data_IF_969635811688
#
_entry.id   IF_969635811688
#
_cell.length_a   1.000
_cell.length_b   1.000
_cell.length_c   1.000
_cell.angle_alpha   90.00
_cell.angle_beta   90.00
_cell.angle_gamma   90.00
#
_symmetry.space_group_name_H-M   'P 1'
#
loop_
_entity.id
_entity.type
_entity.pdbx_description
1 polymer ?
#
# COMPACT_ATOMS: atom_id res chain seq x y z
N UNK A 1 5.24 -11.55 -7.49
CA UNK A 1 4.25 -12.48 -8.12
C UNK A 1 2.83 -11.94 -7.18
N UNK A 2 1.26 -11.69 -8.10
CA UNK A 2 0.13 -11.15 -6.90
C UNK A 2 0.41 -10.04 -5.43
N UNK A 3 1.21 -8.94 -6.32
CA UNK A 3 2.00 -8.09 -5.35
C UNK A 3 2.25 -8.12 -3.85
N UNK A 4 3.42 -9.59 -4.20
CA UNK A 4 3.83 -10.45 -2.78
C UNK A 4 2.65 -10.91 -2.13
N UNK A 5 1.27 -11.33 -2.55
CA UNK A 5 0.19 -11.57 -1.27
C UNK A 5 0.27 -13.05 -1.13
N UNK A 6 0.76 -14.07 -1.44
CA UNK A 6 0.85 -15.47 -1.46
C UNK A 6 1.66 -15.69 -0.59
N UNK A 7 1.12 -16.85 0.53
CA UNK A 7 2.36 -17.06 1.74
C UNK A 7 3.44 -17.54 0.92
N UNK A 8 3.76 -18.30 0.22
CA UNK A 8 4.82 -18.34 -0.15
C UNK A 8 5.58 -17.55 -0.74
N UNK A 9 5.22 -16.42 -1.35
CA UNK A 9 5.80 -14.87 -1.38
C UNK A 9 6.37 -14.32 -0.38
N UNK A 10 5.87 -14.44 0.64
CA UNK A 10 5.76 -13.57 1.82
C UNK A 10 6.57 -14.41 2.14
N UNK A 11 6.99 -15.74 2.69
CA UNK A 11 8.03 -16.62 3.43
C UNK A 11 9.33 -15.96 2.08
N UNK A 12 9.54 -15.99 1.18
CA UNK A 12 10.56 -16.44 0.31
C UNK A 12 11.01 -14.65 0.66
N UNK A 13 9.96 -13.93 0.17
CA UNK A 13 10.85 -12.42 0.43
C UNK A 13 11.00 -12.43 1.98
N UNK A 14 10.73 -12.65 2.79
CA UNK A 14 11.31 -12.68 4.46
C UNK A 14 12.50 -13.59 4.61
N UNK A 15 12.76 -14.71 3.89
CA UNK A 15 14.41 -14.96 4.35
C UNK A 15 15.19 -14.29 3.46
N UNK A 16 14.68 -13.84 1.89
CA UNK A 16 15.81 -12.87 1.08
C UNK A 16 16.09 -11.55 1.59
N UNK A 17 15.09 -11.07 2.75
CA UNK A 17 15.86 -9.66 3.01
C UNK A 17 16.35 -9.82 4.75
N UNK A 18 16.15 -11.26 5.36
CA UNK A 18 17.18 -11.30 6.33
C UNK A 18 18.36 -11.91 5.90
N UNK A 19 18.62 -12.80 4.71
CA UNK A 19 19.75 -12.90 3.90
C UNK A 19 20.64 -11.59 3.77
N UNK A 20 19.97 -10.80 3.10
CA UNK A 20 20.55 -9.43 2.57
C UNK A 20 20.65 -8.41 3.89
N UNK A 21 19.66 -8.41 4.47
CA UNK A 21 20.07 -7.63 6.14
C UNK A 21 21.65 -8.51 6.74
N UNK A 22 21.35 -9.53 7.00
CA UNK A 22 22.96 -10.05 7.62
C UNK A 22 24.12 -9.71 6.55
N UNK A 23 24.18 -9.81 5.36
CA UNK A 23 25.28 -9.35 4.50
C UNK A 23 25.31 -8.25 4.61
N UNK A 24 24.78 -7.17 5.00
CA UNK A 24 25.03 -5.55 4.82
C UNK A 24 25.20 -5.43 6.44
N UNK A 25 25.21 -6.38 7.46
CA UNK A 25 25.85 -6.10 8.61
C UNK A 25 27.34 -6.58 8.57
N UNK A 26 27.57 -7.27 7.70
CA UNK A 26 29.00 -7.66 7.66
C UNK A 26 29.99 -6.11 6.65
N UNK A 27 29.42 -5.31 6.58
CA UNK A 27 29.86 -4.31 5.88
C UNK A 27 30.16 -3.08 6.71
N UNK A 28 31.47 -2.85 7.20
CA UNK A 28 31.38 -1.95 8.26
C UNK A 28 30.61 -0.23 7.94
N UNK A 29 30.65 0.34 6.69
CA UNK A 29 30.10 1.20 6.05
C UNK A 29 28.61 1.56 6.56
N UNK A 30 27.58 0.33 6.31
CA UNK A 30 26.23 0.25 6.59
C UNK A 30 26.20 -0.06 7.95
N UNK A 31 26.79 -0.91 8.21
CA UNK A 31 26.52 -1.29 9.92
C UNK A 31 26.48 0.24 10.85
N UNK A 32 27.86 1.01 10.60
CA UNK A 32 27.90 2.02 11.28
C UNK A 32 26.78 3.02 11.01
N UNK A 33 26.06 3.35 9.64
CA UNK A 33 24.87 3.71 9.48
C UNK A 33 23.59 3.30 9.90
N UNK A 34 23.70 2.12 10.13
CA UNK A 34 22.43 1.24 10.77
C UNK A 34 22.03 1.17 11.82
N UNK A 35 23.60 1.80 12.70
CA UNK A 35 23.64 2.11 14.71
C UNK A 35 22.98 3.54 14.58
N UNK A 36 23.75 4.21 13.44
CA UNK A 36 23.35 6.00 13.52
C UNK A 36 21.76 6.01 13.13
N UNK A 37 21.04 5.25 12.43
CA UNK A 37 19.86 5.16 12.69
C UNK A 37 18.93 4.72 13.63
N UNK A 38 19.54 3.66 14.35
CA UNK A 38 18.74 3.46 15.57
C UNK A 38 18.59 4.19 16.35
N UNK A 39 19.90 5.18 16.78
CA UNK A 39 20.11 5.97 17.85
C UNK A 39 19.13 7.26 17.36
N UNK A 40 19.01 7.18 16.32
CA UNK A 40 18.36 8.65 15.73
C UNK A 40 16.24 8.33 15.51
N UNK A 41 16.41 7.33 15.60
CA UNK A 41 14.95 7.14 15.26
C UNK A 41 14.40 5.84 16.91
N UNK A 42 15.12 6.06 17.62
CA UNK A 42 14.67 4.77 18.75
C UNK A 42 13.29 4.99 19.00
N UNK A 43 12.59 5.82 19.47
CA UNK A 43 11.20 5.80 19.90
C UNK A 43 10.86 4.97 18.58
N UNK A 44 10.51 5.05 17.34
CA UNK A 44 9.79 4.66 16.35
C UNK A 44 10.50 2.86 15.63
N UNK A 45 11.27 2.96 16.11
CA UNK A 45 12.10 1.51 16.04
C UNK A 45 11.93 0.62 17.39
N UNK A 46 11.82 1.12 18.12
CA UNK A 46 11.27 0.18 19.96
C UNK A 46 10.38 0.27 19.42
N UNK A 47 8.94 1.18 18.94
CA UNK A 47 7.69 1.12 18.93
C UNK A 47 7.23 -0.17 17.66
N UNK A 48 7.78 -0.38 16.89
CA UNK A 48 7.68 -1.42 15.80
C UNK A 48 8.13 -2.66 16.29
N UNK A 49 9.14 -2.62 17.16
CA UNK A 49 9.79 -3.92 17.85
C UNK A 49 8.65 -4.26 19.07
N UNK A 50 7.85 -3.59 19.70
CA UNK A 50 6.48 -4.21 20.64
C UNK A 50 5.50 -4.38 19.35
N UNK A 51 5.48 -3.86 18.47
CA UNK A 51 4.51 -4.37 17.63
C UNK A 51 4.65 -5.64 16.97
N UNK A 52 6.19 -5.73 16.83
CA UNK A 52 5.95 -7.13 16.21
C UNK A 52 5.81 -8.38 17.50
N UNK A 53 6.53 -7.97 18.66
CA UNK A 53 6.20 -8.89 19.92
C UNK A 53 4.28 -9.06 19.78
N UNK A 54 3.46 -7.85 19.91
CA UNK A 54 2.56 -8.15 19.81
C UNK A 54 1.76 -8.70 19.14
N UNK A 55 2.20 -9.14 18.01
CA UNK A 55 2.15 -10.26 16.76
C UNK A 55 2.39 -11.34 17.28
N UNK A 56 3.35 -11.57 17.62
CA UNK A 56 3.90 -12.71 17.94
C UNK A 56 2.58 -13.25 19.34
N UNK A 57 2.33 -12.13 20.17
CA UNK A 57 1.99 -12.84 21.42
C UNK A 57 -0.14 -13.15 20.82
N UNK A 58 -0.52 -12.37 19.70
CA UNK A 58 -2.09 -13.16 19.20
C UNK A 58 -1.89 -14.37 18.80
N UNK A 59 -0.80 -14.70 18.29
CA UNK A 59 -0.37 -16.20 18.05
C UNK A 59 -0.36 -17.07 18.79
N UNK A 60 0.55 -17.14 20.35
CA UNK A 60 1.15 -17.64 20.84
C UNK A 60 -0.13 -18.24 21.83
N UNK A 61 0.12 -20.14 22.29
CA UNK A 61 -0.66 -20.54 22.55
C UNK A 61 -0.98 -20.11 23.78
N UNK A 62 -1.79 -19.59 24.77
CA UNK A 62 -2.34 -19.09 25.94
C UNK A 62 -3.29 -19.73 26.51
N UNK A 63 -3.10 -19.93 28.05
CA UNK A 63 -4.71 -20.71 28.42
C UNK A 63 -5.65 -20.08 28.19
N UNK A 64 -6.38 -20.95 28.13
CA UNK A 64 -7.97 -20.19 27.92
C UNK A 64 -8.66 -19.46 29.10
N UNK A 65 -8.22 -19.53 30.27
CA UNK A 65 -8.96 -18.43 31.06
C UNK A 65 -8.20 -17.13 30.86
N UNK A 66 -6.87 -17.09 30.72
CA UNK A 66 -6.53 -15.79 30.19
C UNK A 66 -7.29 -15.27 28.84
N UNK A 67 -7.57 -15.96 27.72
CA UNK A 67 -8.00 -15.93 26.11
C UNK A 67 -9.22 -15.25 26.21
N UNK A 68 -10.37 -15.61 27.88
CA UNK A 68 -11.65 -15.54 28.63
C UNK A 68 -11.75 -14.17 29.05
N UNK A 69 -10.50 -13.50 29.69
CA UNK A 69 -10.20 -11.91 29.92
C UNK A 69 -10.16 -11.52 28.56
N UNK A 70 -9.22 -11.49 27.78
CA UNK A 70 -8.51 -10.37 26.83
C UNK A 70 -9.42 -10.93 25.52
N UNK A 71 -10.53 -11.72 25.21
CA UNK A 71 -11.01 -11.68 24.06
C UNK A 71 -12.35 -12.63 24.05
N UNK A 72 -13.40 -11.98 25.35
CA UNK A 72 -14.55 -12.53 25.52
C UNK A 72 -15.20 -13.44 24.38
N UNK A 73 -15.62 -12.62 23.44
CA UNK A 73 -15.85 -13.02 22.13
C UNK A 73 -15.19 -14.15 21.38
N UNK A 74 -14.42 -14.49 21.50
CA UNK A 74 -13.29 -15.58 20.91
C UNK A 74 -13.47 -16.80 21.94
N UNK A 75 -13.66 -16.48 23.34
CA UNK A 75 -14.17 -17.34 24.17
C UNK A 75 -15.56 -17.81 24.19
N UNK A 76 -16.02 -17.33 23.91
CA UNK A 76 -18.20 -17.74 22.96
C UNK A 76 -17.70 -18.59 22.16
N UNK A 77 -17.47 -18.19 20.87
CA UNK A 77 -16.85 -19.25 20.04
C UNK A 77 -16.47 -20.47 20.39
N UNK A 78 -14.94 -20.33 20.74
CA UNK A 78 -14.72 -21.67 21.33
C UNK A 78 -15.82 -22.66 22.48
N UNK A 79 -16.51 -22.16 23.23
CA UNK A 79 -17.43 -22.88 24.14
C UNK A 79 -18.37 -23.76 22.78
N UNK A 80 -18.76 -22.40 21.69
CA UNK A 80 -20.18 -23.11 20.63
C UNK A 80 -19.33 -24.10 19.92
N UNK A 81 -18.03 -24.37 19.81
CA UNK A 81 -17.19 -25.41 19.22
C UNK A 81 -16.83 -26.56 19.73
N UNK A 82 -17.29 -26.74 20.89
CA UNK A 82 -16.92 -27.92 22.00
C UNK A 82 -15.58 -27.84 22.13
N UNK A 83 -14.57 -26.71 22.39
CA UNK A 83 -13.51 -26.57 22.39
C UNK A 83 -12.48 -27.22 23.55
N UNK A 84 -12.25 -28.29 23.78
CA UNK A 84 -11.62 -28.83 24.45
C UNK A 84 -10.37 -28.94 25.43
N UNK A 85 -9.89 -28.10 24.22
CA UNK A 85 -7.90 -27.89 24.77
C UNK A 85 -7.58 -26.81 25.90
N UNK A 86 -6.70 -26.92 26.77
CA UNK A 86 -5.92 -26.11 27.82
C UNK A 86 -5.46 -24.58 27.21
N UNK A 87 -5.51 -24.26 26.28
CA UNK A 87 -4.21 -23.82 25.65
C UNK A 87 -5.38 -23.10 24.22
N UNK A 88 -5.24 -21.93 23.38
CA UNK A 88 -5.53 -21.93 22.27
C UNK A 88 -5.12 -19.94 22.24
N UNK A 89 -4.58 -19.74 20.79
CA UNK A 89 -3.83 -18.64 20.48
C UNK A 89 -5.56 -17.00 20.71
N UNK A 90 -5.38 -15.67 20.64
CA UNK A 90 -5.88 -14.42 20.62
C UNK A 90 -6.15 -14.75 19.19
N UNK A 91 -5.54 -14.79 18.43
CA UNK A 91 -6.15 -14.39 16.82
C UNK A 91 -7.19 -16.23 16.28
N UNK A 92 -7.69 -15.54 15.67
CA UNK A 92 -8.96 -16.60 15.24
C UNK A 92 -7.88 -17.40 14.19
N UNK A 93 -7.14 -17.16 13.52
CA UNK A 93 -6.58 -17.51 12.48
C UNK A 93 -5.03 -17.47 12.66
N UNK A 94 -4.20 -18.13 13.44
CA UNK A 94 -2.70 -18.20 13.77
C UNK A 94 -1.59 -18.17 12.83
N UNK A 95 -2.27 -19.08 11.75
CA UNK A 95 -1.64 -19.69 10.83
C UNK A 95 -1.25 -18.46 9.62
N UNK A 96 -2.37 -17.49 9.25
CA UNK A 96 -2.31 -15.94 8.47
C UNK A 96 -1.87 -14.98 9.21
N UNK A 97 -1.84 -15.28 10.82
CA UNK A 97 -1.43 -14.13 11.72
C UNK A 97 0.22 -14.69 11.84
N UNK A 98 0.66 -15.75 11.31
CA UNK A 98 2.29 -15.46 11.63
C UNK A 98 2.54 -15.27 10.25
N UNK A 99 1.67 -15.31 8.68
CA UNK A 99 2.35 -14.84 7.48
C UNK A 99 2.53 -13.16 7.58
N UNK A 100 1.28 -12.94 8.30
CA UNK A 100 1.05 -11.19 8.60
C UNK A 100 2.45 -10.88 9.53
N UNK A 101 2.72 -11.39 10.41
CA UNK A 101 4.05 -11.22 11.39
C UNK A 101 5.10 -11.27 10.54
N UNK A 102 5.26 -12.37 9.41
CA UNK A 102 6.90 -12.25 8.54
C UNK A 102 6.58 -11.33 7.88
N UNK A 103 5.55 -10.42 7.27
CA UNK A 103 4.83 -9.53 6.15
C UNK A 103 5.75 -7.96 7.23
N UNK A 104 5.17 -8.05 7.96
CA UNK A 104 5.80 -6.93 8.94
C UNK A 104 6.80 -6.85 9.45
N UNK A 105 7.97 -8.39 9.78
CA UNK A 105 8.89 -8.53 9.87
C UNK A 105 10.08 -8.43 8.52
N UNK A 106 9.57 -8.21 8.02
CA UNK A 106 10.34 -7.97 6.80
C UNK A 106 9.74 -6.59 6.14
N UNK A 107 9.01 -6.04 6.32
CA UNK A 107 8.49 -4.30 6.65
C UNK A 107 9.64 -3.78 7.16
N UNK A 108 9.66 -4.44 8.76
CA UNK A 108 10.53 -4.01 9.67
C UNK A 108 12.50 -4.18 9.09
N UNK A 109 13.15 -4.78 8.84
CA UNK A 109 13.89 -5.13 7.76
C UNK A 109 14.55 -4.17 6.67
N UNK A 110 13.35 -3.87 5.97
CA UNK A 110 13.35 -2.74 4.72
C UNK A 110 14.03 -1.52 4.93
N UNK A 111 12.98 -1.12 6.29
CA UNK A 111 12.89 -0.04 6.89
C UNK A 111 14.31 0.56 7.32
N UNK A 112 14.96 -0.57 8.06
CA UNK A 112 16.64 -0.37 8.27
C UNK A 112 17.70 -0.30 7.07
N UNK A 113 17.07 -1.47 5.93
CA UNK A 113 17.91 -1.31 5.39
C UNK A 113 18.15 -0.26 4.31
N UNK A 114 16.98 0.47 3.80
CA UNK A 114 16.62 1.76 3.23
C UNK A 114 17.42 2.92 3.48
N UNK A 115 16.69 2.85 5.08
CA UNK A 115 17.20 4.34 5.29
C UNK A 115 18.97 4.23 5.79
N UNK A 116 19.54 3.32 5.52
CA UNK A 116 21.61 2.81 5.74
C UNK A 116 21.91 2.71 4.49
N UNK A 117 20.91 2.77 3.15
CA UNK A 117 21.14 3.15 1.73
C UNK A 117 20.97 4.23 1.24
N UNK A 118 20.15 4.60 1.72
CA UNK A 118 19.79 6.30 1.03
C UNK A 118 20.34 7.84 1.70
N UNK A 119 20.97 7.56 2.50
CA UNK A 119 22.14 8.43 3.20
C UNK A 119 22.92 9.33 1.96
N UNK A 120 22.96 8.51 0.45
CA UNK A 120 23.66 9.31 -0.70
C UNK A 120 22.60 9.61 -1.53
N UNK A 121 22.48 10.89 -1.77
CA UNK A 121 21.63 11.58 -2.87
C UNK A 121 21.63 10.82 -4.42
N UNK A 122 22.50 10.62 -4.69
CA UNK A 122 22.37 9.59 -6.04
C UNK A 122 21.94 8.24 -5.75
N UNK A 123 21.49 7.63 -4.52
CA UNK A 123 21.10 6.52 -4.62
C UNK A 123 19.33 6.64 -4.90
N UNK A 124 19.38 7.71 -3.87
CA UNK A 124 17.58 8.30 -3.78
C UNK A 124 16.78 8.62 -5.19
N UNK A 125 18.60 9.44 -5.85
CA UNK A 125 17.84 9.58 -7.48
C UNK A 125 17.44 8.19 -8.65
N UNK A 126 18.40 7.62 -8.16
CA UNK A 126 18.50 6.25 -8.93
C UNK A 126 17.40 5.34 -8.44
N UNK A 127 16.72 5.86 -7.43
CA UNK A 127 15.75 4.62 -7.14
C UNK A 127 14.36 5.27 -7.69
N UNK A 128 14.52 6.49 -7.45
CA UNK A 128 12.99 7.20 -7.93
C UNK A 128 12.99 6.64 -9.49
N UNK A 129 14.19 6.32 -10.22
CA UNK A 129 14.19 6.71 -11.67
C UNK A 129 13.98 4.56 -11.53
N UNK A 130 14.19 3.67 -10.66
CA UNK A 130 14.23 2.40 -10.78
C UNK A 130 12.45 2.24 -10.76
N UNK A 131 11.78 2.58 -9.94
CA UNK A 131 10.67 2.74 -9.32
C UNK A 131 9.59 2.99 -10.44
N UNK A 132 9.87 4.42 -11.26
CA UNK A 132 9.06 4.92 -12.77
C UNK A 132 9.42 4.09 -13.69
N UNK A 133 10.74 2.99 -13.71
CA UNK A 133 10.82 1.95 -15.35
C UNK A 133 9.69 0.84 -14.15
N UNK A 134 9.80 0.52 -13.22
CA UNK A 134 9.18 -0.54 -13.00
C UNK A 134 7.92 -0.90 -13.39
N UNK A 135 7.40 0.83 -12.76
CA UNK A 135 6.23 0.88 -13.22
C UNK A 135 5.63 1.03 -14.43
N UNK A 136 6.53 1.49 -15.36
CA UNK A 136 6.10 1.55 -16.81
C UNK A 136 6.42 0.06 -17.51
N UNK A 137 7.17 -0.45 -16.83
CA UNK A 137 7.01 -1.74 -17.45
C UNK A 137 5.87 -2.68 -17.27
N UNK A 138 5.38 -2.47 -15.77
CA UNK A 138 4.36 -3.38 -15.41
C UNK A 138 3.06 -2.88 -15.76
N UNK A 139 3.32 -1.69 -16.46
CA UNK A 139 1.70 -0.51 -17.32
C UNK A 139 2.22 -1.44 -18.48
N UNK A 140 3.26 -1.69 -19.08
CA UNK A 140 3.42 -2.20 -20.60
C UNK A 140 2.78 -3.69 -20.79
N UNK A 141 2.95 -4.10 -19.82
CA UNK A 141 2.81 -5.77 -19.68
C UNK A 141 1.15 -6.07 -19.30
N UNK A 142 0.66 -5.22 -18.57
CA UNK A 142 -0.88 -5.11 -17.99
C UNK A 142 -2.22 -4.60 -19.36
N UNK A 143 -1.57 -3.80 -19.84
CA UNK A 143 -2.14 -2.94 -21.14
C UNK A 143 -2.17 -4.09 -22.62
N UNK A 144 -0.81 -4.66 -22.64
CA UNK A 144 -0.90 -5.99 -23.44
C UNK A 144 -1.74 -7.36 -22.75
N UNK A 145 -1.33 -7.61 -21.70
CA UNK A 145 -2.46 -8.63 -21.59
C UNK A 145 -4.19 -8.30 -21.68
N UNK A 146 -4.07 -7.16 -21.25
CA UNK A 146 -5.57 -6.76 -21.62
C UNK A 146 -6.43 -6.65 -23.25
N UNK A 147 -5.62 -6.51 -23.92
CA UNK A 147 -5.48 -5.99 -25.05
C UNK A 147 -6.10 -7.21 -25.98
N UNK A 148 -5.25 -8.60 -25.47
CA UNK A 148 -5.36 -10.05 -25.54
C UNK A 148 -6.07 -10.94 -24.29
N UNK A 149 -7.59 -10.06 -23.85
CA UNK A 149 -8.36 -10.70 -23.46
C UNK A 149 -8.00 -10.96 -21.65
N UNK A 150 -6.88 -11.16 -21.40
CA UNK A 150 -6.45 -11.13 -19.99
C UNK A 150 -6.44 -12.76 -19.73
N UNK A 151 -6.05 -13.01 -20.77
CA UNK A 151 -5.39 -14.97 -20.11
C UNK A 151 -4.78 -14.91 -19.01
N UNK A 152 -5.04 -16.41 -18.51
CA UNK A 152 -3.69 -16.66 -17.39
C UNK A 152 -2.32 -16.06 -17.49
N UNK A 153 -1.64 -15.52 -17.14
CA UNK A 153 -0.25 -15.52 -17.31
C UNK A 153 0.37 -15.58 -15.88
N UNK A 154 1.64 -16.60 -16.18
CA UNK A 154 2.49 -17.01 -15.63
C UNK A 154 1.24 -17.76 -14.48
N UNK A 155 1.98 -17.38 -13.42
CA UNK A 155 1.03 -17.82 -12.31
C UNK A 155 -0.26 -17.30 -11.92
N UNK A 156 -0.87 -16.02 -12.69
CA UNK A 156 -1.57 -15.04 -12.48
C UNK A 156 -2.78 -15.91 -13.03
N UNK A 157 -4.18 -15.89 -12.25
CA UNK A 157 -5.54 -16.47 -12.88
C UNK A 157 -6.08 -15.07 -12.91
N UNK A 158 -6.60 -14.50 -14.10
CA UNK A 158 -7.35 -13.41 -14.05
C UNK A 158 -8.59 -13.36 -14.39
N UNK A 159 -9.29 -14.60 -13.62
CA UNK A 159 -10.63 -14.96 -13.93
C UNK A 159 -11.71 -13.52 -13.72
N UNK A 160 -11.20 -12.92 -12.60
CA UNK A 160 -11.91 -11.62 -11.95
C UNK A 160 -11.90 -10.83 -12.53
N UNK A 161 -11.23 -10.29 -13.24
CA UNK A 161 -10.90 -9.02 -13.85
C UNK A 161 -10.90 -9.12 -15.36
N UNK A 162 -11.66 -9.43 -16.58
CA UNK A 162 -11.34 -10.08 -17.77
C UNK A 162 -11.26 -8.12 -18.27
N UNK A 163 -12.21 -7.59 -18.17
CA UNK A 163 -12.46 -6.34 -18.69
C UNK A 163 -11.72 -4.98 -18.60
N UNK A 164 -10.85 -5.25 -17.38
CA UNK A 164 -9.65 -4.21 -16.75
C UNK A 164 -8.08 -4.76 -16.78
N UNK A 165 -7.52 -3.79 -17.41
CA UNK A 165 -5.84 -3.94 -17.08
C UNK A 165 -5.39 -3.97 -15.48
N UNK A 166 -4.84 -5.27 -15.20
CA UNK A 166 -4.50 -6.08 -13.70
C UNK A 166 -2.89 -6.31 -13.78
N UNK A 167 -2.42 -6.27 -14.78
CA UNK A 167 -0.95 -7.10 -15.23
C UNK A 167 -0.81 -8.03 -14.45
N UNK A 168 0.32 -8.29 -13.22
CA UNK A 168 0.81 -9.07 -12.75
C UNK A 168 0.26 -8.69 -11.07
N UNK A 169 -1.01 -8.04 -11.29
CA UNK A 169 -1.49 -8.02 -9.33
C UNK A 169 -3.45 -8.52 -10.24
N UNK A 170 -3.46 -9.69 -9.00
CA UNK A 170 -4.96 -9.94 -8.80
C UNK A 170 -6.21 -8.55 -9.01
N UNK A 171 -6.17 -7.60 -8.38
CA UNK A 171 -6.79 -6.29 -8.18
C UNK A 171 -6.49 -5.52 -8.95
N UNK A 172 -7.48 -5.09 -10.01
CA UNK A 172 -7.18 -3.46 -10.47
C UNK A 172 -6.63 -2.15 -9.55
N UNK A 173 -7.36 -2.63 -8.36
CA UNK A 173 -7.04 -1.29 -7.52
C UNK A 173 -6.03 -1.30 -7.08
N UNK A 174 -5.30 -2.33 -6.79
CA UNK A 174 -3.71 -2.66 -6.02
C UNK A 174 -3.04 -2.30 -7.42
N UNK A 175 -3.31 -2.80 -8.36
CA UNK A 175 -2.27 -2.30 -9.76
C UNK A 175 -2.08 -0.74 -9.68
N UNK A 176 -3.29 0.32 -9.81
CA UNK A 176 -3.80 1.25 -9.76
C UNK A 176 -2.37 2.17 -9.00
N UNK A 177 -3.17 1.85 -7.76
CA UNK A 177 -2.04 2.44 -6.50
C UNK A 177 -0.88 2.31 -6.24
N UNK A 178 -0.79 0.82 -6.80
CA UNK A 178 1.00 1.06 -7.30
C UNK A 178 1.83 2.24 -8.58
N UNK A 179 0.80 1.89 -9.46
CA UNK A 179 1.38 2.47 -10.71
C UNK A 179 1.05 4.29 -10.48
N UNK A 180 0.42 4.57 -9.40
CA UNK A 180 0.07 6.04 -8.97
C UNK A 180 1.19 6.23 -7.98
N UNK A 181 2.00 5.61 -6.85
CA UNK A 181 3.19 5.32 -6.88
C UNK A 181 4.58 5.52 -7.36
N UNK A 182 4.49 4.94 -8.46
CA UNK A 182 5.43 4.97 -9.55
C UNK A 182 5.96 6.44 -10.41
N UNK A 183 4.19 6.69 -10.72
CA UNK A 183 3.58 8.20 -10.99
C UNK A 183 4.69 9.26 -10.43
N UNK A 184 4.14 9.45 -9.18
CA UNK A 184 4.84 10.02 -8.37
C UNK A 184 6.52 9.63 -8.27
N UNK A 185 7.24 8.53 -8.44
CA UNK A 185 8.13 8.75 -8.20
C UNK A 185 9.04 9.21 -9.39
N UNK A 186 8.44 9.10 -10.50
CA UNK A 186 8.21 9.28 -12.15
C UNK A 186 8.29 11.17 -11.79
N UNK A 187 7.65 11.66 -11.56
CA UNK A 187 7.31 13.28 -11.01
C UNK A 187 8.45 13.69 -10.70
N UNK A 188 8.80 13.14 -9.69
CA UNK A 188 10.09 13.64 -7.86
C UNK A 188 11.24 13.93 -9.02
N UNK A 189 11.75 12.38 -9.51
CA UNK A 189 12.48 12.04 -10.37
C UNK A 189 13.21 13.23 -12.02
N UNK A 190 12.01 13.58 -12.43
CA UNK A 190 11.74 14.61 -13.43
C UNK A 190 12.22 16.03 -12.74
N UNK A 191 11.73 16.33 -12.11
CA UNK A 191 12.00 17.76 -11.06
C UNK A 191 13.19 18.03 -10.31
N UNK A 192 14.14 16.79 -10.17
CA UNK A 192 15.19 16.67 -9.46
C UNK A 192 16.45 16.75 -10.94
N UNK A 193 15.87 16.31 -12.27
CA UNK A 193 16.57 16.80 -13.00
C UNK A 193 16.90 18.28 -13.41
N UNK A 194 15.64 18.47 -13.70
CA UNK A 194 15.50 20.04 -13.80
C UNK A 194 15.99 20.94 -12.84
N UNK A 195 16.19 20.60 -11.64
CA UNK A 195 16.92 20.97 -10.43
C UNK A 195 19.05 21.10 -10.73
N UNK A 196 19.05 19.94 -10.96
CA UNK A 196 20.52 19.64 -11.19
C UNK A 196 21.21 20.60 -12.17
N UNK A 197 20.60 21.40 -13.48
CA UNK A 197 20.94 22.04 -13.94
C UNK A 197 22.07 22.24 -15.04
N UNK A 198 22.56 20.56 -15.36
CA UNK A 198 23.39 20.08 -16.31
C UNK A 198 22.69 20.12 -17.72
N UNK A 199 22.85 21.49 -18.57
CA UNK A 199 22.16 20.41 -19.94
C UNK A 199 23.46 20.41 -20.83
N UNK A 200 23.27 19.04 -20.15
CA UNK A 200 24.40 18.00 -21.10
C UNK A 200 23.31 17.05 -21.63
N UNK A 201 23.97 16.64 -23.34
CA UNK A 201 23.24 15.59 -24.18
C UNK A 201 22.35 14.58 -23.10
N UNK A 202 22.66 14.09 -22.54
CA UNK A 202 22.47 12.81 -22.16
C UNK A 202 20.92 12.90 -21.10
N UNK A 203 20.92 14.50 -20.01
CA UNK A 203 20.09 14.62 -19.58
C UNK A 203 18.87 14.80 -20.09
N UNK A 204 19.23 15.16 -21.68
CA UNK A 204 18.07 15.60 -22.32
C UNK A 204 17.37 14.55 -22.71
N UNK A 205 18.28 13.47 -23.55
CA UNK A 205 17.63 12.00 -23.39
C UNK A 205 16.79 11.30 -22.25
N UNK A 206 17.75 11.20 -21.23
CA UNK A 206 16.97 11.08 -19.92
C UNK A 206 15.36 11.23 -19.60
N UNK A 207 15.47 12.83 -20.24
CA UNK A 207 14.24 13.24 -19.90
C UNK A 207 12.91 13.09 -20.31
N UNK A 208 13.39 12.73 -21.40
CA UNK A 208 12.13 12.24 -22.61
C UNK A 208 11.97 10.84 -22.39
N UNK A 209 13.00 9.89 -22.39
CA UNK A 209 12.62 8.58 -21.73
C UNK A 209 11.83 8.60 -20.77
N UNK A 210 12.25 9.70 -19.67
CA UNK A 210 11.00 9.48 -18.40
C UNK A 210 9.34 9.69 -19.04
N UNK A 211 9.69 11.07 -19.77
CA UNK A 211 8.00 11.25 -20.06
C UNK A 211 7.73 10.46 -20.52
N UNK A 212 8.37 9.22 -21.64
CA UNK A 212 7.96 8.18 -21.84
C UNK A 212 6.99 7.02 -21.14
N UNK A 213 7.82 6.81 -20.35
CA UNK A 213 7.44 6.13 -19.33
C UNK A 213 6.24 6.42 -18.34
N UNK A 214 6.45 7.58 -18.05
CA UNK A 214 5.51 8.40 -17.40
C UNK A 214 3.87 8.28 -17.80
N UNK A 215 3.95 8.83 -19.83
CA UNK A 215 2.79 8.20 -20.40
C UNK A 215 2.29 6.72 -20.40
N UNK A 216 3.39 6.14 -20.30
CA UNK A 216 3.12 4.54 -20.11
C UNK A 216 2.56 4.43 -18.51
N UNK A 217 2.77 4.44 -17.65
CA UNK A 217 2.72 4.54 -16.54
C UNK A 217 0.44 4.67 -16.34
N UNK A 218 0.48 6.20 -16.69
CA UNK A 218 -0.97 6.53 -17.09
C UNK A 218 -1.96 6.05 -17.70
N UNK A 219 -1.54 5.28 -18.88
CA UNK A 219 -2.20 4.76 -19.77
C UNK A 219 -2.44 3.28 -18.40
N UNK A 220 -1.69 2.70 -18.19
CA UNK A 220 -1.95 1.52 -16.97
C UNK A 220 -3.13 1.98 -16.23
N UNK A 221 -2.78 3.10 -15.46
CA UNK A 221 -3.75 3.68 -14.45
C UNK A 221 -5.46 3.55 -15.10
N UNK A 222 -5.09 4.25 -15.91
CA UNK A 222 -6.70 4.53 -17.15
C UNK A 222 -7.08 3.41 -17.31
N UNK A 223 -6.48 2.07 -17.71
CA UNK A 223 -7.37 0.81 -18.50
C UNK A 223 -7.28 -0.30 -17.28
N UNK A 224 -6.74 0.09 -16.26
CA UNK A 224 -7.04 -0.61 -15.31
C UNK A 224 -8.74 -0.35 -14.37
N UNK A 225 -9.39 0.86 -14.99
CA UNK A 225 -10.77 1.09 -14.63
C UNK A 225 -11.36 1.61 -13.07
N UNK A 226 -10.19 1.28 -12.36
CA UNK A 226 -10.16 1.71 -11.00
C UNK A 226 -10.63 3.42 -10.73
N UNK A 227 -12.01 3.50 -9.68
CA UNK A 227 -12.18 4.71 -9.50
C UNK A 227 -11.87 5.32 -8.80
N UNK A 228 -10.81 4.59 -7.57
CA UNK A 228 -10.15 5.18 -6.81
C UNK A 228 -8.36 5.48 -7.00
N UNK A 229 -7.93 4.54 -8.06
CA UNK A 229 -6.81 4.64 -9.00
C UNK A 229 -6.99 5.69 -9.74
N UNK A 230 -8.08 6.19 -10.58
CA UNK A 230 -7.71 7.29 -11.40
C UNK A 230 -8.24 8.38 -10.41
N UNK A 231 -9.11 8.52 -9.10
CA UNK A 231 -9.09 9.69 -8.51
C UNK A 231 -7.47 9.90 -7.62
N UNK A 232 -6.75 9.29 -6.89
CA UNK A 232 -5.37 9.32 -6.79
C UNK A 232 -4.34 9.40 -7.81
N UNK A 233 -4.83 9.49 -8.96
CA UNK A 233 -3.90 10.09 -10.51
C UNK A 233 -4.53 11.64 -10.26
N UNK A 234 -5.73 11.82 -10.54
CA UNK A 234 -5.82 13.20 -10.62
C UNK A 234 -5.42 13.92 -9.66
N UNK A 235 -6.02 13.42 -8.77
CA UNK A 235 -5.80 14.41 -7.28
C UNK A 235 -4.29 14.35 -7.49
N UNK A 236 -3.65 13.53 -7.81
CA UNK A 236 -1.92 13.66 -7.82
C UNK A 236 -1.50 15.04 -8.63
N UNK A 237 -2.23 14.70 -10.18
CA UNK A 237 -1.65 15.85 -10.63
C UNK A 237 -2.08 17.37 -10.25
N UNK A 238 -3.40 17.71 -9.98
CA UNK A 238 -3.68 18.57 -9.48
C UNK A 238 -2.97 19.86 -8.70
N UNK A 239 -2.55 18.71 -7.16
CA UNK A 239 -1.79 19.15 -6.51
C UNK A 239 -0.34 19.42 -6.69
N UNK A 240 -0.10 18.61 -7.85
CA UNK A 240 1.74 19.26 -8.33
C UNK A 240 1.31 20.32 -9.22
N UNK A 241 0.86 20.87 -9.94
CA UNK A 241 -0.09 21.85 -10.49
C UNK A 241 -0.27 23.19 -9.53
N UNK A 242 -1.24 23.18 -8.64
CA UNK A 242 -1.41 23.88 -7.65
C UNK A 242 -0.26 24.31 -7.05
N UNK A 243 0.55 23.49 -6.52
CA UNK A 243 2.47 23.53 -6.23
C UNK A 243 3.06 24.51 -7.08
N UNK A 244 3.02 24.44 -8.14
CA UNK A 244 3.91 24.71 -9.42
C UNK A 244 3.11 26.69 -9.98
N UNK A 245 2.10 26.60 -9.68
CA UNK A 245 1.24 27.80 -9.74
C UNK A 245 1.81 28.70 -8.36
N UNK A 246 1.58 28.09 -7.47
CA UNK A 246 1.21 28.94 -6.34
C UNK A 246 2.31 29.14 -4.76
N UNK A 247 3.29 27.86 -5.11
CA UNK A 247 3.72 27.45 -4.18
C UNK A 247 5.49 27.54 -4.69
N UNK A 248 5.86 27.47 -5.73
CA UNK A 248 7.17 27.59 -5.85
C UNK A 248 7.58 29.12 -6.52
N UNK A 249 8.21 29.50 -6.51
CA UNK A 249 8.70 30.59 -6.37
C UNK A 249 9.62 30.77 -8.29
N UNK A 250 10.35 29.77 -8.70
CA UNK A 250 10.41 29.38 -9.89
C UNK A 250 9.52 28.68 -10.84
N UNK A 251 9.12 29.58 -11.61
CA UNK A 251 7.76 28.77 -12.15
C UNK A 251 8.55 27.65 -13.54
N UNK A 252 8.67 26.40 -13.13
CA UNK A 252 9.37 25.59 -14.52
C UNK A 252 8.31 25.51 -15.53
N UNK A 253 7.94 26.49 -16.39
CA UNK A 253 6.86 26.33 -17.34
C UNK A 253 6.89 25.20 -18.30
N UNK A 254 7.71 24.45 -18.31
CA UNK A 254 8.59 22.87 -19.27
C UNK A 254 7.71 22.37 -18.56
N UNK A 255 8.18 22.02 -17.52
CA UNK A 255 7.03 20.82 -16.18
C UNK A 255 5.96 21.01 -16.13
N UNK A 256 5.20 22.23 -16.04
CA UNK A 256 3.89 22.13 -16.16
C UNK A 256 3.29 22.03 -17.34
N UNK A 257 3.64 22.44 -18.65
CA UNK A 257 3.39 22.01 -19.89
C UNK A 257 3.36 20.93 -19.74
N UNK A 258 4.22 19.74 -19.90
CA UNK A 258 4.62 18.99 -19.60
C UNK A 258 3.59 17.43 -19.13
N UNK A 259 2.68 18.64 -17.59
CA UNK A 259 1.85 18.26 -16.89
C UNK A 259 0.62 18.13 -17.98
N UNK A 260 0.60 19.06 -17.87
CA UNK A 260 -0.69 19.60 -19.10
C UNK A 260 -0.95 18.68 -20.05
N UNK A 261 0.23 18.59 -20.95
CA UNK A 261 0.58 17.42 -22.23
C UNK A 261 -0.28 15.90 -22.01
N UNK A 262 0.46 15.60 -20.43
CA UNK A 262 -0.09 13.98 -20.02
C UNK A 262 -1.83 13.99 -19.63
N UNK A 263 -2.15 15.25 -19.26
CA UNK A 263 -3.71 15.30 -18.88
C UNK A 263 -4.23 15.09 -20.10
N UNK A 264 -3.90 16.16 -20.79
CA UNK A 264 -4.54 15.84 -22.48
C UNK A 264 -4.38 14.95 -23.38
N UNK A 265 -3.64 14.21 -23.32
CA UNK A 265 -3.39 12.86 -23.74
C UNK A 265 -4.19 11.85 -23.54
N UNK A 266 -4.30 11.60 -21.63
CA UNK A 266 -4.69 10.46 -21.07
C UNK A 266 -6.47 11.10 -21.52
N UNK A 267 -7.21 12.33 -21.86
CA UNK A 267 -8.46 12.52 -21.65
C UNK A 267 -8.33 12.05 -23.55
N UNK A 268 -8.07 12.65 -24.13
CA UNK A 268 -7.81 11.78 -25.39
C UNK A 268 -7.66 10.25 -25.34
N UNK A 269 -7.20 9.89 -24.62
CA UNK A 269 -7.33 8.19 -24.58
C UNK A 269 -8.61 7.59 -24.27
N UNK A 270 -8.90 7.96 -23.38
CA UNK A 270 -10.33 8.08 -22.51
C UNK A 270 -11.31 8.06 -23.31
N UNK A 271 -11.74 9.44 -24.01
CA UNK A 271 -12.82 9.44 -24.69
C UNK A 271 -12.50 8.82 -26.07
N UNK A 272 -11.54 8.67 -26.75
CA UNK A 272 -11.37 7.41 -28.53
C UNK A 272 -11.54 6.80 -28.24
N UNK A 273 -10.48 5.72 -27.37
CA UNK A 273 -10.42 4.25 -26.93
C UNK A 273 -11.16 3.59 -26.09
N UNK A 274 -11.92 4.58 -25.36
CA UNK A 274 -12.16 3.26 -24.67
C UNK A 274 -13.72 3.96 -24.00
N UNK A 275 -14.50 4.80 -24.44
CA UNK A 275 -15.89 6.04 -23.99
C UNK A 275 -15.59 6.19 -23.08
N UNK A 276 -16.23 7.53 -22.67
CA UNK A 276 -16.69 8.14 -21.27
C UNK A 276 -17.56 6.85 -20.93
N UNK A 277 -18.48 6.44 -21.48
CA UNK A 277 -19.57 5.99 -20.81
C UNK A 277 -18.99 4.95 -20.02
N UNK A 278 -18.07 4.13 -20.01
CA UNK A 278 -17.25 2.61 -18.83
C UNK A 278 -17.17 3.14 -17.42
N UNK A 279 -16.60 4.75 -17.51
CA UNK A 279 -16.03 5.37 -16.42
C UNK A 279 -17.56 6.19 -15.82
N UNK A 280 -18.10 6.81 -16.63
CA UNK A 280 -19.15 6.99 -16.26
C UNK A 280 -20.75 6.40 -15.38
N UNK A 281 -20.39 4.87 -16.18
CA UNK A 281 -21.31 4.12 -15.17
C UNK A 281 -21.27 3.82 -14.04
N UNK A 282 -19.52 3.16 -14.24
CA UNK A 282 -18.68 3.21 -12.75
C UNK A 282 -19.15 4.15 -11.53
N UNK A 283 -18.54 5.51 -12.26
CA UNK A 283 -19.03 6.78 -11.30
C UNK A 283 -20.90 6.25 -10.51
N UNK A 284 -21.57 6.09 -11.50
CA UNK A 284 -23.09 5.88 -11.21
C UNK A 284 -23.32 4.89 -10.19
N UNK A 285 -22.46 3.86 -10.13
CA UNK A 285 -22.37 2.78 -9.44
C UNK A 285 -22.46 3.28 -8.20
N UNK A 286 -21.29 3.79 -8.09
CA UNK A 286 -21.29 4.77 -6.67
C UNK A 286 -22.43 5.48 -5.62
N UNK A 287 -23.41 5.59 -6.28
CA UNK A 287 -24.95 6.22 -5.94
C UNK A 287 -25.23 5.08 -5.26
N UNK A 288 -25.34 3.76 -5.67
CA UNK A 288 -26.02 2.85 -5.48
C UNK A 288 -25.46 1.74 -4.46
N UNK A 289 -24.03 1.86 -4.83
CA UNK A 289 -22.97 1.29 -3.60
C UNK A 289 -23.31 2.21 -2.35
N UNK A 290 -23.74 3.58 -2.72
CA UNK A 290 -23.77 4.09 -0.92
C UNK A 290 -25.11 4.40 -0.65
N UNK A 291 -26.54 4.14 -1.64
CA UNK A 291 -27.54 3.99 -1.20
C UNK A 291 -27.68 2.72 -0.60
N UNK A 292 -27.12 1.46 -0.74
CA UNK A 292 -27.24 0.30 -0.26
C UNK A 292 -26.93 0.57 1.52
N UNK A 293 -26.54 1.70 1.92
CA UNK A 293 -26.50 1.81 3.07
C UNK A 293 -27.84 2.18 3.99
N UNK A 294 -28.74 2.44 3.02
CA UNK A 294 -30.17 2.81 3.72
C UNK A 294 -31.16 1.13 3.76
N UNK A 295 -31.06 0.31 2.36
CA UNK A 295 -31.85 -0.44 2.26
C UNK A 295 -31.18 -2.11 2.88
N UNK A 296 -30.32 -1.85 3.76
CA UNK A 296 -30.04 -3.26 4.18
C UNK A 296 -30.59 -4.49 4.28
N UNK A 297 -31.98 -4.58 4.86
CA UNK A 297 -33.10 -5.42 5.59
C UNK A 297 -33.53 -6.44 4.09
N UNK A 298 -33.12 -6.27 2.92
CA UNK A 298 -34.06 -7.47 1.53
C UNK A 298 -32.99 -7.63 1.10
N UNK A 299 -31.56 -7.21 0.46
CA UNK A 299 -31.07 -7.58 -0.91
C UNK A 299 -30.15 -7.95 -0.15
N UNK A 300 -29.64 -9.44 -0.33
CA UNK A 300 -28.45 -10.24 -0.34
C UNK A 300 -27.32 -9.80 -1.24
N UNK A 301 -27.07 -8.51 -1.28
CA UNK A 301 -25.62 -8.06 -2.17
C UNK A 301 -24.62 -7.63 -1.31
N UNK A 302 -23.35 -8.42 -1.29
CA UNK A 302 -22.44 -8.22 -0.64
C UNK A 302 -21.43 -6.97 -1.32
N UNK A 303 -22.50 -5.90 -0.70
CA UNK A 303 -21.74 -4.60 -1.61
C UNK A 303 -20.38 -3.95 -0.47
N UNK A 304 -19.62 -3.27 -0.73
CA UNK A 304 -17.85 -2.97 -0.54
C UNK A 304 -18.51 -2.09 0.87
N UNK A 305 -19.62 -1.85 1.19
CA UNK A 305 -19.91 -1.04 2.30
C UNK A 305 -20.42 -1.47 3.39
N UNK A 306 -21.20 -2.61 3.23
CA UNK A 306 -21.81 -3.63 4.08
C UNK A 306 -20.37 -4.72 4.57
N UNK A 307 -19.10 -5.03 3.86
CA UNK A 307 -18.09 -5.21 4.32
C UNK A 307 -17.38 -4.21 5.35
N UNK A 308 -17.32 -3.16 4.70
CA UNK A 308 -16.41 -2.31 5.77
C UNK A 308 -17.16 -2.26 7.09
N UNK A 309 -18.77 -1.83 7.03
CA UNK A 309 -19.54 -2.10 8.27
C UNK A 309 -19.07 -3.17 9.41
N UNK A 310 -19.58 -4.84 8.71
CA UNK A 310 -19.28 -5.69 9.27
C UNK A 310 -18.17 -5.76 9.66
N UNK A 311 -16.49 -5.54 9.25
CA UNK A 311 -15.40 -4.98 10.14
C UNK A 311 -15.46 -4.06 11.16
N UNK A 312 -16.20 -3.25 10.97
CA UNK A 312 -16.23 -2.07 12.07
C UNK A 312 -16.96 -2.57 13.13
N UNK A 313 -18.35 -3.61 12.87
CA UNK A 313 -19.15 -3.95 14.38
C UNK A 313 -18.50 -5.14 14.36
N UNK A 314 -17.71 -5.84 13.75
CA UNK A 314 -17.13 -7.08 14.97
C UNK A 314 -15.84 -6.33 15.28
N UNK A 315 -15.45 -5.34 15.20
CA UNK A 315 -13.98 -4.27 15.63
C UNK A 315 -14.96 -3.98 17.25
N UNK A 316 -15.97 -3.94 17.68
CA UNK A 316 -16.70 -3.45 18.32
C UNK A 316 -16.48 -5.29 19.62
N UNK A 317 -16.67 -6.17 19.21
CA UNK A 317 -16.51 -7.84 19.65
C UNK A 317 -14.74 -7.69 20.36
N UNK A 318 -14.00 -7.49 19.29
CA UNK A 318 -12.36 -7.45 19.45
C UNK A 318 -11.58 -6.16 19.95
N UNK A 319 -11.91 -5.18 20.96
CA UNK A 319 -11.64 -4.23 21.01
C UNK A 319 -10.22 -4.01 21.33
N UNK A 320 -9.71 -4.17 21.94
CA UNK A 320 -8.64 -4.30 22.69
C UNK A 320 -7.46 -5.14 21.83
N UNK A 321 -7.33 -6.67 21.35
CA UNK A 321 -5.94 -6.95 21.28
C UNK A 321 -6.22 -7.30 19.59
N UNK A 322 -8.08 -7.41 19.05
CA UNK A 322 -8.45 -7.95 17.76
C UNK A 322 -8.50 -8.62 18.17
N UNK A 323 -8.69 -9.62 16.52
CA UNK A 323 -9.49 -10.94 15.97
C UNK A 323 -7.97 -11.73 15.55
N UNK A 324 -6.62 -10.70 15.70
CA UNK A 324 -5.65 -11.47 15.07
C UNK A 324 -5.10 -10.84 13.75
N UNK A 325 -3.98 -10.47 13.09
CA UNK A 325 -3.75 -10.13 12.17
C UNK A 325 -4.00 -11.38 10.64
N UNK A 326 -4.44 -10.57 9.70
CA UNK A 326 -4.27 -11.45 8.91
C UNK A 326 -5.65 -12.64 9.11
N UNK A 327 -6.72 -12.61 9.46
CA UNK A 327 -7.82 -13.07 10.09
C UNK A 327 -9.33 -12.80 9.76
N UNK A 328 -9.47 -11.87 8.92
CA UNK A 328 -10.59 -11.30 8.29
C UNK A 328 -11.30 -12.13 7.74
N UNK A 329 -10.87 -13.16 6.47
CA UNK A 329 -11.33 -14.39 6.03
C UNK A 329 -12.14 -15.35 6.69
N UNK A 330 -11.36 -15.68 8.07
CA UNK A 330 -12.00 -17.04 8.99
C UNK A 330 -13.12 -16.28 9.66
N UNK A 331 -13.00 -14.90 10.20
CA UNK A 331 -13.93 -13.94 10.82
C UNK A 331 -15.17 -13.81 10.16
N UNK A 332 -15.31 -13.70 8.59
CA UNK A 332 -15.59 -13.49 8.00
C UNK A 332 -16.84 -14.73 7.83
N UNK A 333 -15.94 -15.42 7.47
CA UNK A 333 -16.54 -17.11 7.36
C UNK A 333 -17.60 -17.37 8.83
N UNK A 334 -17.04 -17.06 9.97
CA UNK A 334 -17.54 -17.96 10.65
C UNK A 334 -18.65 -17.05 11.40
N UNK A 335 -18.71 -15.76 11.31
CA UNK A 335 -19.87 -14.97 12.08
C UNK A 335 -20.68 -14.13 10.83
N UNK A 336 -20.24 -13.95 9.43
CA UNK A 336 -21.64 -13.11 8.83
C UNK A 336 -22.51 -14.11 8.45
N UNK A 337 -23.66 -13.55 8.73
CA UNK A 337 -25.04 -14.53 8.37
C UNK A 337 -25.31 -14.22 6.85
N UNK A 338 -25.79 -15.23 6.38
CA UNK A 338 -25.72 -15.29 4.79
C UNK A 338 -24.74 -16.03 3.67
N UNK A 339 -23.68 -16.93 4.30
CA UNK A 339 -22.52 -17.87 3.81
C UNK A 339 -23.23 -18.24 2.71
N UNK A 340 -24.15 -18.51 2.31
CA UNK A 340 -24.38 -19.60 1.00
C UNK A 340 -23.65 -19.29 -0.24
N UNK A 341 -23.36 -17.93 -0.68
CA UNK A 341 -22.65 -18.01 -1.81
C UNK A 341 -21.48 -17.51 -1.89
N UNK A 342 -21.22 -16.41 -1.46
CA UNK A 342 -19.79 -15.02 -1.55
C UNK A 342 -18.96 -15.37 -0.22
N UNK A 343 -17.42 -15.23 -1.41
CA UNK A 343 -16.48 -15.55 -0.34
C UNK A 343 -15.76 -14.41 -0.73
N UNK A 344 -15.26 -13.76 0.67
CA UNK A 344 -14.38 -12.37 0.42
C UNK A 344 -13.04 -12.60 1.51
N UNK A 345 -12.05 -11.89 1.45
CA UNK A 345 -10.74 -12.54 1.51
C UNK A 345 -10.43 -10.56 2.89
N UNK A 346 -10.98 -9.49 2.34
CA UNK A 346 -11.05 -8.48 2.49
C UNK A 346 -11.98 -7.35 2.64
N UNK A 347 -12.49 -6.45 3.38
CA UNK A 347 -13.11 -5.76 4.04
C UNK A 347 -13.67 -4.56 3.33
N UNK A 348 -12.48 -4.39 2.41
CA UNK A 348 -12.44 -2.95 1.29
C UNK A 348 -12.25 -1.74 2.02
N UNK A 349 -12.08 -1.79 3.10
CA UNK A 349 -11.67 -0.71 4.21
C UNK A 349 -10.38 -0.99 4.94
N UNK A 350 -9.32 -0.91 4.70
CA UNK A 350 -8.07 -1.04 5.32
C UNK A 350 -7.74 -0.57 6.94
N UNK A 351 -8.69 0.74 7.03
CA UNK A 351 -8.76 1.14 7.91
C UNK A 351 -9.65 -0.09 9.26
N UNK A 352 -10.72 -0.17 8.90
CA UNK A 352 -11.69 -1.03 9.43
C UNK A 352 -11.28 -2.76 9.88
N UNK A 353 -10.52 -2.46 8.66
CA UNK A 353 -9.92 -4.44 9.09
C UNK A 353 -8.48 -4.50 9.92
N UNK A 354 -7.86 -3.21 9.86
CA UNK A 354 -6.27 -3.16 10.71
C UNK A 354 -7.13 -2.70 11.93
N UNK A 355 -8.18 -1.97 12.15
CA UNK A 355 -8.39 -2.07 13.91
C UNK A 355 -9.40 -3.28 14.53
N UNK A 356 -10.09 -3.87 13.42
CA UNK A 356 -10.55 -5.28 14.04
C UNK A 356 -9.14 -6.57 14.33
N UNK A 357 -8.26 -6.44 13.42
CA UNK A 357 -6.87 -6.90 13.27
C UNK A 357 -5.77 -7.17 14.37
N UNK A 358 -6.20 -5.99 14.67
CA UNK A 358 -4.83 -5.47 15.98
C UNK A 358 -5.57 -5.19 16.95
N UNK A 359 -6.54 -4.66 16.94
CA UNK A 359 -7.39 -3.80 18.44
C UNK A 359 -6.67 -2.47 18.57
N UNK A 360 -7.37 -1.82 19.36
CA UNK A 360 -6.65 -0.43 19.80
C UNK A 360 -5.35 -0.87 20.71
N UNK A 361 -4.91 -1.77 20.98
CA UNK A 361 -3.49 -1.63 21.29
C UNK A 361 -2.17 -2.56 20.28
N UNK A 362 -2.96 -2.76 19.43
CA UNK A 362 -1.99 -3.08 18.44
C UNK A 362 -2.02 -1.22 17.48
N UNK A 363 -3.65 -1.40 17.09
CA UNK A 363 -3.17 -0.55 16.12
C UNK A 363 -2.38 1.00 16.68
N UNK A 364 -2.61 1.06 18.16
CA UNK A 364 -1.83 2.33 18.67
C UNK A 364 -0.43 1.96 18.49
N UNK A 365 0.02 0.83 18.73
CA UNK A 365 1.28 0.56 18.83
C UNK A 365 2.24 0.91 17.53
N UNK A 366 1.55 0.78 16.53
CA UNK A 366 2.14 0.69 15.02
C UNK A 366 1.84 2.23 14.54
N UNK A 367 0.51 2.70 15.12
CA UNK A 367 0.31 4.05 14.62
C UNK A 367 1.94 5.00 15.58
N UNK A 368 1.95 4.68 16.46
CA UNK A 368 3.01 5.63 17.20
C UNK A 368 4.28 5.27 17.09
N UNK A 369 4.87 4.09 16.12
CA UNK A 369 5.60 3.88 15.20
C UNK A 369 5.90 4.84 14.27
N UNK A 370 4.61 4.91 13.26
CA UNK A 370 4.31 5.74 11.91
C UNK A 370 4.52 7.10 12.47
N UNK A 371 4.27 8.02 13.53
CA UNK A 371 4.00 9.10 14.04
C UNK A 371 5.42 9.53 14.18
N UNK A 372 5.94 8.94 15.17
CA UNK A 372 7.53 9.43 15.26
C UNK A 372 8.97 9.28 14.14
N UNK A 373 8.45 8.38 13.51
CA UNK A 373 8.81 8.36 12.48
C UNK A 373 8.57 9.83 11.41
N UNK A 374 7.31 10.39 11.54
CA UNK A 374 6.95 11.58 10.56
C UNK A 374 7.49 12.88 11.44
N UNK A 375 6.98 12.84 12.86
CA UNK A 375 7.61 14.08 13.70
C UNK A 375 9.07 14.62 13.57
N UNK A 376 9.82 13.35 13.33
CA UNK A 376 11.22 13.88 13.54
C UNK A 376 11.70 14.33 11.93
N UNK A 377 11.12 14.42 11.12
CA UNK A 377 11.72 14.34 9.67
C UNK A 377 11.17 15.02 9.10
N UNK A 378 10.27 15.95 9.47
CA UNK A 378 9.57 17.52 9.14
C UNK A 378 7.83 17.02 8.50
N UNK A 379 7.41 16.85 9.31
CA UNK A 379 5.95 16.00 7.78
C UNK A 379 5.66 17.26 7.35
N UNK A 380 5.67 18.76 7.54
CA UNK A 380 5.40 19.60 7.07
C UNK A 380 6.14 19.68 5.35
N UNK A 381 6.73 18.52 4.71
CA UNK A 381 7.48 18.50 3.40
C UNK A 381 6.09 18.01 2.61
N UNK A 382 6.03 19.19 1.69
CA UNK A 382 4.89 18.51 0.70
C UNK A 382 4.44 17.05 0.00
N UNK A 383 5.88 16.36 0.25
CA UNK A 383 6.33 15.17 0.06
C UNK A 383 5.40 14.47 0.67
N UNK A 384 6.08 14.30 1.72
CA UNK A 384 5.24 13.41 2.68
C UNK A 384 4.00 13.75 3.06
N UNK A 385 3.60 15.02 3.17
CA UNK A 385 1.95 15.29 3.32
C UNK A 385 1.09 14.63 2.08
N UNK A 386 1.82 14.86 0.91
CA UNK A 386 1.18 13.87 -0.35
C UNK A 386 1.06 12.65 -0.68
N UNK A 387 1.92 11.92 0.58
CA UNK A 387 2.29 9.96 0.33
C UNK A 387 1.28 10.13 1.68
N UNK A 388 0.88 10.58 2.79
CA UNK A 388 0.13 10.22 4.22
C UNK A 388 -1.23 10.97 3.14
N UNK A 389 -1.82 11.42 2.33
CA UNK A 389 -2.70 11.97 1.59
C UNK A 389 -3.45 10.53 0.60
N UNK A 390 -2.26 10.05 0.23
CA UNK A 390 -2.58 8.92 -0.33
C UNK A 390 -2.92 7.24 0.52
N UNK A 391 -1.63 7.56 1.16
CA UNK A 391 -2.00 6.79 2.25
C UNK A 391 -3.43 6.55 3.13
N UNK A 392 -4.14 7.78 3.76
CA UNK A 392 -5.40 7.82 3.94
C UNK A 392 -6.41 7.85 3.35
N UNK A 393 -6.67 8.02 1.77
CA UNK A 393 -7.21 7.66 0.88
C UNK A 393 -7.35 5.97 0.80
N UNK A 394 -6.45 5.49 0.72
CA UNK A 394 -6.54 3.63 0.47
C UNK A 394 -6.97 3.61 1.48
N UNK A 395 -6.60 3.60 3.03
CA UNK A 395 -7.10 3.53 4.50
C UNK A 395 -8.66 3.35 4.23
N UNK A 396 -9.31 4.32 3.70
CA UNK A 396 -10.49 4.40 4.01
C UNK A 396 -11.50 3.54 2.67
N UNK A 397 -10.84 3.74 1.74
CA UNK A 397 -11.59 3.12 0.73
C UNK A 397 -11.26 1.94 -0.12
N UNK A 398 -10.39 0.79 -0.06
CA UNK A 398 -10.10 -0.21 -0.31
C UNK A 398 -8.94 -0.80 0.68
N UNK A 399 -8.62 -2.04 0.15
CA UNK A 399 -7.78 -2.74 0.87
C UNK A 399 -6.30 -3.21 0.36
N UNK A 400 -5.82 -2.13 -0.56
CA UNK A 400 -4.24 -1.83 -0.90
C UNK A 400 -3.04 -2.19 -0.20
N UNK A 401 -3.27 -1.68 1.18
CA UNK A 401 -2.75 -1.39 1.96
C UNK A 401 -2.45 -3.05 2.94
N UNK A 402 -2.84 -4.02 2.56
CA UNK A 402 -2.59 -5.47 2.98
C UNK A 402 -1.47 -5.98 2.03
N UNK A 403 -1.73 -5.51 0.79
CA UNK A 403 -0.60 -5.85 -0.23
C UNK A 403 0.57 -5.30 -0.05
N UNK A 404 1.76 -6.50 0.11
CA UNK A 404 2.46 -6.17 0.41
C UNK A 404 3.68 -5.27 -0.13
N UNK A 405 3.73 -5.46 -1.22
CA UNK A 405 4.36 -4.13 -2.49
C UNK A 405 3.95 -2.93 -2.32
N UNK A 406 2.46 -2.55 -1.69
CA UNK A 406 2.07 -1.19 -1.74
C UNK A 406 2.48 -1.08 -0.20
N UNK A 407 2.44 -1.53 0.92
CA UNK A 407 3.19 -1.24 1.72
C UNK A 407 4.83 -1.10 1.80
N UNK A 408 5.83 -1.82 0.78
CA UNK A 408 6.64 -1.54 0.51
C UNK A 408 7.43 -0.45 0.08
N UNK A 409 6.51 -0.17 -0.65
CA UNK A 409 6.13 1.38 -2.09
C UNK A 409 6.30 2.64 -1.04
N UNK A 410 5.28 2.01 -0.25
CA UNK A 410 4.76 3.35 0.74
C UNK A 410 6.25 3.72 1.66
N UNK A 411 6.57 2.78 2.33
CA UNK A 411 7.76 2.36 2.90
C UNK A 411 9.49 2.85 2.96
N UNK A 412 9.27 2.61 1.11
CA UNK A 412 10.78 2.89 0.53
C UNK A 412 10.25 4.62 0.46
N UNK A 413 9.47 5.13 -0.34
CA UNK A 413 9.37 6.87 -0.38
C UNK A 413 8.88 7.81 0.79
N UNK A 414 8.41 7.00 1.86
CA UNK A 414 8.81 7.66 3.06
C UNK A 414 10.06 8.01 3.40
N UNK A 415 10.48 6.39 3.20
CA UNK A 415 11.97 6.55 3.65
C UNK A 415 12.79 7.59 3.29
N UNK A 416 12.96 7.70 2.38
CA UNK A 416 13.88 8.91 0.90
C UNK A 416 12.95 9.95 1.13
N UNK A 417 11.94 10.53 1.80
CA UNK A 417 11.47 11.75 1.46
C UNK A 417 12.32 12.16 3.15
N UNK A 418 12.48 11.61 4.09
CA UNK A 418 12.38 11.25 5.33
C UNK A 418 14.05 12.10 5.44
N UNK A 419 15.01 12.29 4.49
CA UNK A 419 16.64 12.30 4.08
C UNK A 419 16.71 14.09 4.59
N UNK A 420 17.44 14.25 5.41
CA UNK A 420 17.93 15.55 6.09
C UNK A 420 18.15 16.35 4.43
N UNK A 421 17.75 17.98 4.31
CA UNK A 421 18.33 18.63 3.31
C UNK A 421 19.76 19.02 3.63
N UNK A 422 20.34 18.93 4.60
CA UNK A 422 21.79 18.79 4.94
C UNK A 422 22.46 18.58 4.08
N UNK A 423 22.64 17.27 3.15
CA UNK A 423 23.48 16.57 2.57
C UNK A 423 23.02 17.03 1.02
N UNK A 424 21.98 17.08 0.31
CA UNK A 424 21.20 17.92 -0.37
C UNK A 424 22.12 19.36 -0.79
N UNK A 425 22.32 20.28 -0.22
CA UNK A 425 23.05 21.18 -0.61
C UNK A 425 24.75 21.74 -0.35
N UNK A 426 25.35 20.16 -0.52
CA UNK A 426 26.45 19.82 -0.84
C UNK A 426 27.13 19.19 -2.24
N UNK A 427 26.07 19.16 -2.81
CA UNK A 427 25.73 19.05 -4.16
C UNK A 427 25.96 20.35 -5.03
#
# INVERSE_FOLDING_TARGET
FNGGYSNFSIQLNSIGISVLFLLLLREKNYSKHMQKIFIQNKIAIYSFIVFLIFLIFQILPLPVNFVQLASPTKYDLLINMEFENNFTSISLDPSNSFFSFLNYFSLFLYLIIFKSIFYKTSHVINFYYFLTLLGAVTSCVAVYLYFIGNPDFLFINNSSYKDSATGFFINRTVFSCFLVLCLFSGIEYLRNLDILKKDTIDNFFKKIYLRIFILLITIGIITSFSRLGNFLFISLIIIFVIKLLFLDKKKNKLFLYSLLIIILFDLLIMGYYFGSERLITRYSFLANDMSGYIETSTNNNLSRSNLSYFALSEFKNFIFFGYGAGAFEYLFNIRYENLSYYYTIHAHSDLAEFLGEFGLIGFSIIGTSIFFLFLRNKLLYFKNLLLLYFMFLILLFDFSLHVPIIQLTFLILLSINLMNKKNISKL
#
